data_IF_772947963804
#
_entry.id   IF_772947963804
#
_cell.length_a   1.000
_cell.length_b   1.000
_cell.length_c   1.000
_cell.angle_alpha   90.00
_cell.angle_beta   90.00
_cell.angle_gamma   90.00
#
_symmetry.space_group_name_H-M   'P 1'
#
loop_
_entity.id
_entity.type
_entity.pdbx_description
1 polymer ?
#
# COMPACT_ATOMS: atom_id res chain seq x y z
N UNK A 1 -13.78 13.54 15.82
CA UNK A 1 -14.36 12.11 15.46
C UNK A 1 -12.64 11.55 15.61
N UNK A 2 -12.59 10.34 16.06
CA UNK A 2 -11.04 9.46 16.22
C UNK A 2 -10.94 9.53 14.41
N UNK A 3 -9.47 9.35 14.79
CA UNK A 3 -9.08 8.83 13.14
C UNK A 3 -8.98 7.54 12.89
N UNK A 4 -9.65 6.61 14.06
CA UNK A 4 -10.22 5.32 13.99
C UNK A 4 -11.44 4.89 12.94
N UNK A 5 -12.14 6.11 13.15
CA UNK A 5 -13.38 5.86 12.79
C UNK A 5 -13.83 5.74 11.13
N UNK A 6 -12.86 5.48 10.55
CA UNK A 6 -12.28 5.38 9.37
C UNK A 6 -12.74 3.64 8.70
N UNK A 7 -12.46 2.60 10.09
CA UNK A 7 -12.29 1.80 9.74
C UNK A 7 -13.87 0.54 10.46
N UNK A 8 -14.99 1.86 10.69
CA UNK A 8 -16.11 1.47 11.39
C UNK A 8 -16.89 1.52 9.59
N UNK A 9 -16.45 2.84 9.18
CA UNK A 9 -17.42 3.39 8.03
C UNK A 9 -17.40 2.49 7.32
N UNK A 10 -18.90 2.17 6.63
CA UNK A 10 -19.13 1.46 5.17
C UNK A 10 -18.16 2.03 4.43
N UNK A 11 -18.03 1.52 3.40
CA UNK A 11 -17.32 2.25 2.48
C UNK A 11 -18.23 2.49 0.89
N UNK A 12 -18.04 3.76 0.06
CA UNK A 12 -18.94 3.83 -0.84
C UNK A 12 -18.73 2.44 -1.75
N UNK A 13 -19.85 2.49 -2.71
CA UNK A 13 -19.93 0.78 -3.23
C UNK A 13 -19.00 0.58 -4.53
N UNK A 14 -18.47 0.02 -4.83
CA UNK A 14 -17.31 -0.32 -6.48
C UNK A 14 -18.09 0.15 -6.92
N UNK A 15 -17.79 0.06 -8.40
CA UNK A 15 -18.22 -0.15 -9.44
C UNK A 15 -18.10 -1.97 -9.95
N UNK A 16 -17.09 -2.46 -9.82
CA UNK A 16 -16.96 -3.98 -10.09
C UNK A 16 -15.87 -4.83 -9.04
N UNK A 17 -16.28 -5.47 -8.66
CA UNK A 17 -15.28 -6.93 -7.80
C UNK A 17 -14.96 -7.89 -8.64
N UNK A 18 -13.38 -8.11 -8.64
CA UNK A 18 -12.84 -9.14 -9.86
C UNK A 18 -11.97 -9.97 -8.96
N UNK A 19 -11.88 -11.34 -9.45
CA UNK A 19 -10.96 -12.43 -8.72
C UNK A 19 -9.94 -11.76 -10.03
N UNK A 20 -8.47 -12.03 -9.22
CA UNK A 20 -7.13 -12.02 -10.41
C UNK A 20 -6.76 -13.77 -9.49
N UNK A 21 -7.60 -14.24 -8.80
CA UNK A 21 -6.75 -15.69 -8.65
C UNK A 21 -7.79 -16.31 -8.13
N UNK A 22 -7.53 -17.70 -7.55
CA UNK A 22 -8.89 -19.09 -7.16
C UNK A 22 -8.99 -18.61 -5.54
N UNK A 23 -8.45 -17.99 -4.78
CA UNK A 23 -8.76 -17.94 -3.64
C UNK A 23 -9.89 -17.50 -3.53
N UNK A 24 -10.77 -17.35 -2.54
CA UNK A 24 -11.52 -16.39 -2.10
C UNK A 24 -11.17 -14.91 -1.74
N UNK A 25 -9.97 -14.67 -1.25
CA UNK A 25 -8.95 -13.66 -0.73
C UNK A 25 -8.39 -12.99 -1.95
N UNK A 26 -8.17 -13.55 -3.40
CA UNK A 26 -7.78 -12.89 -4.35
C UNK A 26 -8.73 -12.23 -5.33
N UNK A 27 -9.08 -11.03 -5.28
CA UNK A 27 -10.31 -10.45 -5.97
C UNK A 27 -9.77 -8.76 -4.80
N UNK A 28 -10.35 -7.70 -6.00
CA UNK A 28 -10.43 -6.55 -5.56
C UNK A 28 -11.56 -5.72 -6.08
N UNK A 29 -11.71 -4.83 -5.88
CA UNK A 29 -12.79 -3.42 -6.37
C UNK A 29 -12.26 -2.46 -6.91
N UNK A 30 -12.79 -2.31 -8.00
CA UNK A 30 -12.98 -1.31 -8.57
C UNK A 30 -13.61 -0.15 -9.16
N UNK A 31 -13.05 0.88 -8.77
CA UNK A 31 -13.82 2.42 -8.95
C UNK A 31 -13.34 3.52 -9.98
N UNK A 32 -14.65 3.47 -11.05
CA UNK A 32 -14.00 4.61 -12.46
C UNK A 32 -14.65 6.05 -12.17
N UNK A 33 -13.37 6.64 -12.48
CA UNK A 33 -13.67 7.96 -12.95
C UNK A 33 -15.27 8.03 -13.54
N UNK A 34 -16.09 8.62 -13.64
CA UNK A 34 -17.22 9.73 -14.52
C UNK A 34 -17.09 10.06 -15.95
N UNK A 35 -16.08 10.24 -16.41
CA UNK A 35 -15.32 10.68 -17.28
C UNK A 35 -15.30 9.54 -18.19
N UNK A 36 -14.66 9.76 -19.26
CA UNK A 36 -14.31 8.93 -20.43
C UNK A 36 -12.58 8.93 -20.26
N UNK A 37 -12.30 7.49 -20.41
CA UNK A 37 -10.78 7.35 -20.31
C UNK A 37 -10.16 7.41 -21.70
N UNK A 38 -8.96 7.11 -21.62
CA UNK A 38 -7.88 6.36 -20.42
C UNK A 38 -7.70 6.69 -19.40
N UNK A 39 -8.20 5.93 -18.22
CA UNK A 39 -7.67 6.49 -16.74
C UNK A 39 -6.32 6.48 -16.24
N UNK A 40 -5.21 6.80 -15.81
CA UNK A 40 -3.97 6.70 -14.60
C UNK A 40 -5.37 5.84 -13.69
N UNK A 41 -4.01 5.04 -13.00
CA UNK A 41 -4.55 3.68 -12.10
C UNK A 41 -3.86 3.73 -10.81
N UNK A 42 -4.16 3.99 -9.41
CA UNK A 42 -3.64 3.57 -8.61
C UNK A 42 -4.68 2.14 -8.23
N UNK A 43 -3.55 1.13 -7.87
CA UNK A 43 -3.26 0.37 -7.30
C UNK A 43 -3.17 0.26 -5.50
N UNK A 44 -3.93 0.14 -5.19
CA UNK A 44 -4.21 0.52 -3.47
C UNK A 44 -4.04 -1.16 -2.93
N UNK A 45 -3.12 -1.22 -1.87
CA UNK A 45 -2.96 -2.28 -0.70
C UNK A 45 -3.61 -1.89 0.45
N UNK A 46 -4.50 -2.17 1.30
CA UNK A 46 -4.56 -1.86 2.14
C UNK A 46 -3.96 -2.34 3.71
N UNK A 47 -3.89 -1.82 4.74
CA UNK A 47 -3.19 -2.56 6.20
C UNK A 47 -3.98 -3.08 6.85
N UNK A 48 -3.37 -3.62 8.37
CA UNK A 48 -3.66 -4.20 9.25
C UNK A 48 -3.16 -5.25 9.75
N UNK A 49 -1.49 -4.95 9.69
CA UNK A 49 -0.43 -5.96 10.26
C UNK A 49 -1.11 -7.54 9.56
N UNK A 50 -1.25 -7.39 8.11
CA UNK A 50 -1.39 -8.64 7.56
C UNK A 50 -2.31 -9.63 8.04
N UNK A 51 -3.25 -9.25 9.08
CA UNK A 51 -4.22 -10.08 9.44
C UNK A 51 -5.27 -10.66 9.03
N UNK A 52 -5.91 -11.14 9.42
CA UNK A 52 -7.15 -11.72 8.14
C UNK A 52 -8.44 -11.30 8.93
N UNK A 53 -8.20 -10.09 10.00
CA UNK A 53 -9.37 -9.30 11.19
C UNK A 53 -9.35 -8.00 10.56
N UNK A 54 -8.70 -8.10 9.53
CA UNK A 54 -8.83 -6.48 8.40
C UNK A 54 -8.66 -6.68 6.99
N UNK A 55 -9.33 -6.34 6.41
CA UNK A 55 -9.48 -6.51 4.59
C UNK A 55 -9.25 -5.03 4.17
N UNK A 56 -10.33 -5.18 2.74
CA UNK A 56 -9.64 -4.06 1.81
C UNK A 56 -11.04 -2.55 2.12
N UNK A 57 -12.20 -2.85 3.21
CA UNK A 57 -13.44 -2.19 3.31
C UNK A 57 -12.53 -1.00 3.67
N UNK A 58 -11.96 -0.66 4.41
CA UNK A 58 -11.24 0.81 5.17
C UNK A 58 -10.64 1.54 4.06
N UNK A 59 -10.29 0.88 3.50
CA UNK A 59 -9.47 1.70 2.44
C UNK A 59 -10.41 2.49 0.86
N UNK A 60 -11.45 1.62 0.86
CA UNK A 60 -12.47 2.64 0.01
C UNK A 60 -13.45 3.64 0.17
N UNK A 61 -13.11 4.27 0.92
CA UNK A 61 -13.65 5.61 1.08
C UNK A 61 -12.34 6.43 0.08
N UNK A 62 -11.04 6.45 0.44
CA UNK A 62 -9.55 6.69 -0.21
C UNK A 62 -9.85 6.67 -1.50
N UNK A 63 -9.92 5.20 -2.07
CA UNK A 63 -10.31 4.54 -3.83
C UNK A 63 -11.34 5.72 -3.96
N UNK A 64 -12.79 5.65 -3.91
CA UNK A 64 -13.93 6.81 -4.12
C UNK A 64 -13.29 8.03 -4.33
N UNK A 65 -12.65 8.80 -3.33
CA UNK A 65 -12.34 9.87 -3.55
C UNK A 65 -11.30 10.02 -4.78
N UNK A 66 -10.32 9.18 -4.59
CA UNK A 66 -9.54 9.31 -6.63
C UNK A 66 -10.34 9.09 -7.56
N UNK A 67 -10.94 8.51 -7.36
CA UNK A 67 -11.96 8.14 -7.76
C UNK A 67 -12.60 9.38 -9.03
N UNK A 68 -12.96 10.16 -8.59
CA UNK A 68 -14.08 11.41 -8.21
C UNK A 68 -12.96 12.82 -8.57
N UNK A 69 -10.99 12.56 -8.52
CA UNK A 69 -10.31 13.06 -9.54
C UNK A 69 -9.86 12.42 -10.81
N UNK A 70 -10.37 11.82 -11.40
CA UNK A 70 -10.65 11.48 -12.42
C UNK A 70 -9.32 10.22 -12.66
N UNK A 71 -9.49 9.32 -11.61
CA UNK A 71 -8.05 8.55 -11.26
C UNK A 71 -8.48 6.74 -11.44
N UNK A 72 -8.70 5.81 -11.74
CA UNK A 72 -9.85 4.82 -11.90
C UNK A 72 -8.87 3.69 -10.43
N UNK A 73 -9.10 3.70 -9.73
CA UNK A 73 -8.92 2.83 -8.52
C UNK A 73 -9.40 1.07 -8.51
N UNK A 74 -8.13 0.33 -8.54
CA UNK A 74 -7.89 -1.19 -7.77
C UNK A 74 -7.62 -1.31 -6.71
N UNK A 75 -8.57 -1.25 -5.59
CA UNK A 75 -8.43 -1.37 -4.34
C UNK A 75 -8.35 -3.23 -4.32
N UNK A 76 -7.25 -3.65 -3.51
CA UNK A 76 -6.97 -5.20 -3.30
C UNK A 76 -7.26 -5.66 -2.04
N UNK A 77 -7.48 -6.59 -2.17
CA UNK A 77 -7.56 -8.11 -1.31
C UNK A 77 -6.66 -8.92 -1.59
N UNK A 78 -6.34 -9.41 -0.54
CA UNK A 78 -4.79 -10.62 -0.65
C UNK A 78 -4.72 -11.56 0.86
N UNK A 79 -4.74 -13.12 0.59
CA UNK A 79 -4.28 -13.67 2.34
C UNK A 79 -3.40 -13.47 3.20
N UNK A 80 -4.09 -13.45 3.53
CA UNK A 80 -3.16 -12.54 4.97
C UNK A 80 -3.19 -13.71 6.46
N UNK A 81 -2.52 -13.79 7.32
CA UNK A 81 -1.76 -14.37 8.48
C UNK A 81 -4.10 -14.67 8.94
N UNK A 82 -3.92 -16.59 9.19
CA UNK A 82 -5.03 -16.26 9.45
C UNK A 82 -6.14 -17.00 8.65
N UNK A 83 -5.52 -16.91 7.07
CA UNK A 83 -5.75 -17.76 6.04
C UNK A 83 -5.19 -18.67 5.15
N UNK A 84 -5.70 -19.71 4.78
CA UNK A 84 -5.01 -20.38 4.21
C UNK A 84 -4.15 -20.28 3.12
N UNK A 85 -2.69 -20.63 3.10
CA UNK A 85 -1.87 -19.90 2.87
C UNK A 85 -1.46 -18.30 2.33
N UNK A 86 -1.92 -17.80 3.35
CA UNK A 86 -1.93 -16.38 3.87
C UNK A 86 -0.13 -16.18 4.81
N UNK A 87 0.10 -14.90 4.72
CA UNK A 87 1.72 -14.76 5.47
C UNK A 87 2.65 -14.58 4.25
N UNK A 88 4.16 -14.58 4.79
CA UNK A 88 4.84 -14.82 3.63
C UNK A 88 5.13 -16.08 3.31
N UNK A 89 5.52 -16.02 1.93
CA UNK A 89 5.29 -15.66 0.48
C UNK A 89 3.72 -15.19 0.24
N UNK A 90 2.81 -15.54 0.73
CA UNK A 90 1.67 -15.87 -0.14
C UNK A 90 1.24 -14.71 -0.16
N UNK A 91 0.98 -13.98 0.62
CA UNK A 91 0.18 -12.60 0.48
C UNK A 91 1.29 -11.21 -0.11
N UNK A 92 2.24 -11.56 -0.73
CA UNK A 92 2.98 -10.89 -1.43
C UNK A 92 2.52 -11.85 -3.21
N UNK A 93 2.98 -12.66 -2.91
CA UNK A 93 2.78 -13.59 -4.11
C UNK A 93 0.99 -13.00 -4.42
N UNK A 94 0.38 -12.58 -4.24
CA UNK A 94 -1.62 -12.43 -4.19
C UNK A 94 -1.08 -10.80 -4.68
N UNK A 95 -0.39 -9.58 -4.03
CA UNK A 95 0.00 -8.96 -4.42
C UNK A 95 0.63 -8.50 -5.70
N UNK A 96 1.42 -9.44 -6.21
CA UNK A 96 2.23 -9.51 -7.15
C UNK A 96 1.07 -9.86 -8.32
N UNK A 97 0.51 -10.88 -8.16
CA UNK A 97 -0.83 -11.18 -8.92
C UNK A 97 -1.88 -10.54 -9.30
N UNK A 98 -2.31 -9.65 -8.44
CA UNK A 98 -3.05 -8.47 -8.51
C UNK A 98 -2.16 -7.21 -9.44
N UNK A 99 -1.13 -6.90 -9.14
CA UNK A 99 -0.23 -6.17 -10.04
C UNK A 99 -0.37 -6.45 -11.45
N UNK A 100 -0.02 -7.34 -11.64
CA UNK A 100 -0.16 -8.60 -13.05
C UNK A 100 -1.64 -8.47 -13.64
N UNK A 101 -2.28 -8.53 -13.11
CA UNK A 101 -4.01 -8.34 -13.29
C UNK A 101 -4.19 -6.87 -14.28
N UNK A 102 -3.55 -6.23 -13.98
CA UNK A 102 -3.48 -4.67 -14.27
C UNK A 102 -3.66 -4.60 -16.11
N UNK A 103 -3.35 -5.10 -16.80
CA UNK A 103 -3.28 -5.32 -18.35
C UNK A 103 -4.34 -5.56 -18.31
N UNK A 104 -5.66 -6.76 -18.14
CA UNK A 104 -6.43 -7.26 -18.41
C UNK A 104 -7.61 -6.13 -18.00
N UNK A 105 -7.42 -5.31 -16.38
CA UNK A 105 -8.34 -4.10 -16.33
C UNK A 105 -7.99 -3.37 -17.32
N UNK A 106 -7.15 -3.02 -18.17
CA UNK A 106 -6.98 -2.07 -18.88
C UNK A 106 -7.78 -2.01 -20.08
N UNK A 107 -8.26 -3.24 -20.61
CA UNK A 107 -8.48 -3.84 -21.61
C UNK A 107 -10.10 -3.98 -21.01
N UNK A 108 -10.49 -3.95 -19.91
CA UNK A 108 -11.96 -4.09 -19.93
C UNK A 108 -12.50 -2.55 -19.30
N UNK A 109 -11.76 -2.08 -18.62
CA UNK A 109 -12.03 -0.84 -18.17
C UNK A 109 -11.53 0.90 -19.11
N UNK A 110 -10.72 0.34 -20.43
CA UNK A 110 -9.92 1.83 -21.13
C UNK A 110 -9.23 2.22 -19.85
N UNK A 111 -8.29 1.53 -18.94
CA UNK A 111 -6.94 2.20 -18.11
C UNK A 111 -5.98 2.42 -18.96
N UNK A 112 -5.66 3.45 -18.76
CA UNK A 112 -3.86 3.86 -18.98
C UNK A 112 -2.62 3.10 -18.76
N UNK A 113 -2.39 1.72 -18.68
CA UNK A 113 -1.66 0.85 -17.64
C UNK A 113 -0.63 1.36 -17.49
N UNK A 114 0.09 2.29 -18.43
CA UNK A 114 1.15 3.27 -18.87
C UNK A 114 1.73 3.99 -17.56
N UNK A 115 -0.06 4.69 -16.78
CA UNK A 115 0.15 5.24 -15.92
C UNK A 115 -0.36 4.59 -14.43
N UNK A 116 0.43 3.75 -13.95
CA UNK A 116 0.09 3.08 -12.78
C UNK A 116 1.13 3.18 -11.34
N UNK A 117 0.30 3.96 -10.79
CA UNK A 117 0.72 3.91 -8.94
C UNK A 117 -0.17 2.89 -8.03
N UNK A 118 1.95 2.13 -7.39
CA UNK A 118 1.12 0.88 -6.64
C UNK A 118 1.29 2.00 -5.15
N UNK A 119 0.11 1.96 -4.42
CA UNK A 119 -0.40 2.58 -3.34
C UNK A 119 -0.17 1.52 -2.03
N UNK A 120 0.35 2.01 -1.09
CA UNK A 120 -0.45 1.10 0.12
C UNK A 120 -0.64 1.64 1.99
N UNK A 121 -1.43 1.62 2.25
CA UNK A 121 -0.69 1.75 3.90
C UNK A 121 -0.63 1.11 4.80
N UNK A 122 -0.01 1.42 5.53
CA UNK A 122 0.32 0.36 6.80
C UNK A 122 1.45 -0.64 6.47
N UNK A 123 1.01 -1.83 6.65
CA UNK A 123 1.92 -3.35 6.26
C UNK A 123 1.47 -3.18 4.67
N UNK A 124 0.07 -2.50 4.06
CA UNK A 124 0.32 -2.75 2.64
C UNK A 124 1.18 -1.65 1.87
N UNK A 125 1.48 -0.54 3.01
CA UNK A 125 2.88 0.41 2.41
C UNK A 125 4.42 -0.73 2.44
N UNK A 126 4.26 -1.06 3.46
CA UNK A 126 5.20 -2.54 3.29
C UNK A 126 5.30 -3.13 2.02
N UNK A 127 4.09 -3.72 1.49
CA UNK A 127 4.01 -4.71 0.53
C UNK A 127 3.72 -4.16 -0.74
N UNK A 128 3.52 -2.70 -1.24
CA UNK A 128 4.04 -1.74 -1.93
C UNK A 128 5.03 -1.80 -2.40
N UNK A 129 6.05 -1.39 -1.60
CA UNK A 129 7.57 -1.22 -1.22
C UNK A 129 8.13 -2.46 -1.82
N UNK A 130 7.51 -3.23 -1.26
CA UNK A 130 8.43 -4.40 -1.36
C UNK A 130 8.09 -5.46 -3.01
N UNK A 131 7.05 -5.09 -3.44
CA UNK A 131 6.63 -5.18 -4.86
C UNK A 131 7.46 -4.52 -5.65
N UNK A 132 7.81 -2.92 -5.62
CA UNK A 132 8.76 -2.23 -6.62
C UNK A 132 10.52 -2.57 -6.38
N UNK A 133 10.76 -3.45 -4.88
CA UNK A 133 12.31 -4.02 -5.39
C UNK A 133 11.50 -5.28 -6.22
N UNK A 134 10.84 -5.80 -6.95
CA UNK A 134 10.69 -7.33 -7.51
C UNK A 134 9.98 -7.39 -8.68
N UNK A 135 9.50 -5.74 -8.69
CA UNK A 135 8.92 -5.61 -10.39
C UNK A 135 9.27 -4.32 -10.78
N UNK A 136 10.82 -4.56 -11.51
CA UNK A 136 11.04 -3.51 -11.84
C UNK A 136 10.56 -2.36 -12.97
N UNK A 137 9.39 -2.85 -14.21
CA UNK A 137 8.77 -2.31 -14.51
C UNK A 137 7.48 -1.16 -14.15
N UNK A 138 7.43 -1.37 -12.51
CA UNK A 138 6.71 -0.25 -11.53
C UNK A 138 7.67 0.91 -11.25
N UNK A 139 6.91 1.87 -11.82
CA UNK A 139 7.82 3.22 -12.08
C UNK A 139 7.12 3.97 -10.89
N UNK A 140 6.56 3.86 -9.88
CA UNK A 140 5.89 4.78 -9.27
C UNK A 140 5.15 3.85 -7.80
N UNK A 141 5.51 4.12 -6.66
CA UNK A 141 4.89 3.55 -5.29
C UNK A 141 4.92 4.33 -4.77
N UNK A 142 3.63 4.74 -3.54
CA UNK A 142 3.86 5.84 -2.44
C UNK A 142 3.35 4.83 -1.14
N UNK A 143 4.00 5.08 -0.21
CA UNK A 143 3.93 4.01 1.33
C UNK A 143 3.25 5.26 1.84
N UNK A 144 2.12 5.33 2.61
CA UNK A 144 1.30 6.20 3.79
C UNK A 144 1.58 4.98 4.90
N UNK A 145 2.25 5.48 6.04
CA UNK A 145 2.55 4.75 7.08
C UNK A 145 3.03 3.96 6.89
N UNK A 146 3.48 3.56 6.34
CA UNK A 146 4.53 2.31 5.80
C UNK A 146 5.04 1.34 7.03
N UNK A 147 4.83 0.13 7.32
CA UNK A 147 6.04 -0.31 8.31
C UNK A 147 7.26 -1.06 7.07
N UNK A 148 8.10 -0.43 7.44
CA UNK A 148 9.07 -0.27 6.50
C UNK A 148 10.67 -0.56 6.77
N UNK A 149 10.79 -1.14 7.70
CA UNK A 149 11.54 -1.60 8.66
C UNK A 149 11.39 -3.07 9.14
N UNK A 150 11.07 -4.48 8.94
CA UNK A 150 10.31 -5.58 9.40
C UNK A 150 11.46 -5.86 10.61
N UNK A 151 13.15 -5.74 10.64
CA UNK A 151 13.51 -5.85 11.90
C UNK A 151 13.53 -5.16 12.82
N UNK A 152 13.00 -3.57 12.65
CA UNK A 152 12.70 -2.67 13.63
C UNK A 152 11.75 -2.98 14.39
N UNK A 153 10.65 -3.74 13.47
CA UNK A 153 8.94 -3.87 13.65
C UNK A 153 9.39 -5.03 14.83
N UNK A 154 9.77 -6.02 14.49
CA UNK A 154 10.04 -6.61 15.28
C UNK A 154 10.86 -7.04 16.63
N UNK A 155 12.30 -6.04 16.56
CA UNK A 155 12.65 -5.11 17.97
C UNK A 155 11.26 -4.78 18.94
N UNK A 156 10.42 -3.89 18.00
CA UNK A 156 9.58 -3.60 18.48
C UNK A 156 8.32 -4.03 19.63
N UNK A 157 8.17 -4.74 18.99
CA UNK A 157 6.79 -6.25 19.01
C UNK A 157 5.76 -5.68 18.33
N UNK A 158 5.77 -4.29 17.52
CA UNK A 158 4.77 -4.08 17.12
C UNK A 158 4.20 -4.81 16.53
N UNK A 159 2.13 -4.65 17.12
CA UNK A 159 1.19 -5.52 17.44
C UNK A 159 1.66 -6.98 17.90
N UNK A 160 1.99 -6.85 18.95
CA UNK A 160 2.05 -8.17 19.46
C UNK A 160 2.95 -9.03 18.30
N UNK A 161 4.04 -8.70 17.98
CA UNK A 161 5.02 -9.32 17.30
C UNK A 161 4.32 -9.66 15.46
N UNK A 162 3.52 -8.76 15.30
CA UNK A 162 2.73 -9.28 13.85
C UNK A 162 3.62 -9.37 12.56
N UNK A 163 4.40 -8.94 12.58
CA UNK A 163 5.91 -9.30 11.67
C UNK A 163 5.96 -10.86 11.84
N UNK A 164 6.25 -11.49 13.26
CA UNK A 164 6.90 -13.09 13.23
C UNK A 164 6.05 -14.07 12.59
N UNK A 165 4.61 -13.77 13.05
CA UNK A 165 3.16 -14.47 12.33
C UNK A 165 3.33 -14.32 10.54
N UNK A 166 3.55 -12.84 10.33
CA UNK A 166 3.77 -12.61 8.84
C UNK A 166 4.59 -13.46 8.52
N UNK A 167 6.29 -13.67 8.40
CA UNK A 167 7.31 -13.70 7.89
C UNK A 167 7.36 -15.56 8.42
N UNK A 168 6.34 -16.10 9.54
CA UNK A 168 6.48 -17.09 10.30
C UNK A 168 7.97 -17.34 10.63
N UNK A 169 8.43 -16.44 11.12
CA UNK A 169 9.45 -16.72 12.52
C UNK A 169 10.33 -15.33 12.73
N UNK A 170 11.30 -15.42 13.64
CA UNK A 170 12.20 -14.15 13.68
C UNK A 170 13.30 -14.24 13.03
N UNK A 171 13.57 -13.12 12.66
CA UNK A 171 15.14 -13.09 12.08
C UNK A 171 16.04 -13.87 11.91
N UNK A 172 16.44 -14.66 13.30
CA UNK A 172 17.54 -15.44 13.41
C UNK A 172 17.16 -16.90 13.02
N UNK A 173 15.17 -17.27 12.25
CA UNK A 173 14.83 -18.66 12.34
C UNK A 173 14.58 -18.46 10.85
N UNK A 174 14.09 -17.31 10.54
CA UNK A 174 13.98 -17.17 8.41
C UNK A 174 14.29 -15.82 8.19
N UNK A 175 15.75 -15.81 8.11
CA UNK A 175 16.98 -14.53 7.80
C UNK A 175 16.51 -14.07 6.59
N UNK A 176 16.03 -15.79 5.86
CA UNK A 176 15.80 -15.17 4.11
C UNK A 176 14.42 -14.04 3.88
N UNK A 177 13.42 -14.56 4.85
CA UNK A 177 11.72 -14.28 4.93
C UNK A 177 12.34 -12.82 4.89
N UNK A 178 13.28 -12.39 5.90
CA UNK A 178 13.24 -10.61 6.42
C UNK A 178 13.97 -10.03 5.19
N UNK A 179 15.41 -10.92 4.74
CA UNK A 179 16.37 -10.47 3.34
C UNK A 179 15.14 -9.89 2.34
N UNK A 180 14.12 -10.97 1.68
CA UNK A 180 12.99 -10.87 0.94
C UNK A 180 11.79 -10.10 0.83
N UNK A 181 11.35 -9.58 1.86
CA UNK A 181 10.14 -9.14 2.38
C UNK A 181 10.39 -7.45 3.16
N UNK A 182 11.81 -7.89 3.35
CA UNK A 182 11.35 -6.19 4.02
C UNK A 182 12.20 -5.01 2.77
N UNK A 183 11.41 -3.94 2.88
CA UNK A 183 11.89 -3.35 1.69
C UNK A 183 13.44 -2.23 2.22
N UNK A 184 13.43 -2.03 3.45
CA UNK A 184 14.63 -1.53 3.95
C UNK A 184 15.89 -2.56 3.37
N UNK A 185 16.00 -3.63 3.45
CA UNK A 185 17.26 -4.61 3.01
C UNK A 185 17.01 -4.46 1.49
N UNK A 186 16.13 -4.37 0.52
CA UNK A 186 16.20 -4.53 -1.07
C UNK A 186 16.36 -3.39 -1.48
N UNK A 187 16.48 -3.21 -2.90
CA UNK A 187 16.75 -1.63 -3.61
C UNK A 187 15.70 -2.13 -4.87
N UNK A 188 15.49 -0.39 -5.00
CA UNK A 188 14.29 -0.22 -6.07
C UNK A 188 15.10 0.69 -7.19
N UNK A 189 14.88 0.32 -8.62
CA UNK A 189 15.09 0.79 -9.51
C UNK A 189 15.35 2.32 -9.30
N UNK A 190 16.52 2.80 -10.24
CA UNK A 190 16.44 4.36 -9.91
C UNK A 190 15.41 5.06 -10.20
N UNK A 191 15.05 4.55 -11.48
CA UNK A 191 13.36 4.97 -12.05
C UNK A 191 12.49 4.94 -11.80
N UNK A 192 12.27 4.78 -10.85
CA UNK A 192 11.19 4.08 -9.47
C UNK A 192 10.98 5.89 -8.72
N UNK A 193 10.54 6.36 -8.99
CA UNK A 193 9.74 7.73 -8.24
C UNK A 193 9.25 6.69 -6.81
N UNK A 194 9.37 7.39 -6.00
CA UNK A 194 8.93 6.62 -4.24
C UNK A 194 8.61 7.56 -3.72
N UNK A 195 6.98 7.73 -2.99
CA UNK A 195 6.81 8.99 -1.99
C UNK A 195 6.50 8.17 -0.81
N UNK A 196 6.31 8.67 0.35
CA UNK A 196 6.70 8.40 1.57
C UNK A 196 5.39 9.16 2.53
N UNK A 197 4.41 8.86 2.91
CA UNK A 197 3.96 10.21 3.40
C UNK A 197 3.57 9.49 5.23
N UNK A 198 3.80 10.39 5.89
CA UNK A 198 3.64 9.75 7.44
C UNK A 198 3.38 10.61 8.17
N UNK A 199 2.26 10.20 9.11
CA UNK A 199 2.37 11.26 10.55
C UNK A 199 2.81 11.56 11.40
N UNK A 200 3.42 12.46 11.96
CA UNK A 200 4.10 12.94 13.00
C UNK A 200 3.14 12.21 14.62
N UNK A 201 2.24 12.49 14.19
CA UNK A 201 1.31 11.79 15.60
C UNK A 201 0.97 10.50 15.45
N UNK A 202 1.66 9.49 14.53
CA UNK A 202 1.27 7.99 14.59
C UNK A 202 1.53 7.40 15.85
N UNK A 203 0.38 6.76 16.28
CA UNK A 203 1.12 6.00 17.61
C UNK A 203 0.96 4.14 16.78
N UNK A 204 0.88 3.83 16.21
CA UNK A 204 0.63 2.36 15.50
C UNK A 204 2.21 2.50 14.83
N UNK A 205 2.59 3.45 13.99
CA UNK A 205 3.86 2.61 13.44
C UNK A 205 4.62 4.19 13.38
N UNK A 206 5.72 3.95 14.15
CA UNK A 206 6.24 5.58 14.06
C UNK A 206 7.14 6.16 13.12
N UNK A 207 7.00 7.15 13.07
CA UNK A 207 7.22 7.82 11.19
C UNK A 207 8.86 7.60 11.14
N UNK A 208 9.18 7.62 11.68
CA UNK A 208 10.99 7.14 11.87
C UNK A 208 10.89 6.45 11.12
N UNK A 209 10.11 5.22 10.86
CA UNK A 209 10.18 3.95 9.63
C UNK A 209 10.16 4.87 8.65
N UNK A 210 9.59 5.76 8.21
CA UNK A 210 9.28 5.91 7.00
C UNK A 210 10.76 7.13 6.66
N UNK A 211 11.21 8.06 7.65
CA UNK A 211 12.39 8.60 7.65
C UNK A 211 13.76 8.49 7.47
N UNK A 212 13.38 6.98 8.27
CA UNK A 212 15.06 6.31 7.93
C UNK A 212 15.36 5.32 6.83
N UNK A 213 13.89 5.03 6.15
CA UNK A 213 14.00 4.31 4.62
C UNK A 213 14.23 5.27 3.73
N UNK A 214 13.81 6.53 4.02
CA UNK A 214 13.96 7.74 3.19
C UNK A 214 15.69 8.22 2.67
N UNK A 215 16.08 8.51 4.20
CA UNK A 215 17.21 8.97 4.48
C UNK A 215 18.41 7.59 3.88
N UNK A 216 17.99 6.36 3.99
CA UNK A 216 19.17 5.05 3.21
C UNK A 216 18.71 5.16 2.24
N UNK A 217 17.93 5.20 1.38
CA UNK A 217 17.69 4.82 -0.02
C UNK A 217 18.31 5.94 -0.82
N UNK A 218 17.51 7.00 -0.38
CA UNK A 218 18.34 8.44 -0.87
C UNK A 218 19.76 8.38 -0.74
N UNK A 219 20.49 8.00 0.46
CA UNK A 219 21.93 7.22 0.33
C UNK A 219 22.97 6.66 -1.16
N UNK A 220 21.73 5.41 -1.22
CA UNK A 220 22.05 4.42 -2.16
C UNK A 220 21.69 5.28 -3.63
N UNK A 221 21.09 6.73 -3.61
CA UNK A 221 21.22 7.53 -5.27
C UNK A 221 19.72 6.86 -5.66
N UNK A 222 18.67 6.33 -4.98
CA UNK A 222 17.07 6.06 -5.54
C UNK A 222 16.33 7.42 -5.43
N UNK A 223 15.20 7.52 -6.29
CA UNK A 223 14.61 8.55 -6.35
C UNK A 223 13.48 8.29 -5.30
N UNK A 224 13.86 9.18 -3.84
CA UNK A 224 13.17 9.07 -2.50
C UNK A 224 12.52 10.03 -1.90
N UNK A 225 11.39 10.29 -1.96
CA UNK A 225 10.18 11.92 -1.37
C UNK A 225 9.89 11.41 -0.27
N UNK A 226 9.94 12.15 0.90
CA UNK A 226 9.59 11.80 2.09
C UNK A 226 8.79 13.06 2.62
N UNK A 227 7.23 13.17 2.69
CA UNK A 227 6.71 14.34 3.53
C UNK A 227 6.49 13.21 5.21
N UNK A 228 6.46 14.59 6.01
CA UNK A 228 6.08 14.00 7.17
C UNK A 228 4.39 15.56 7.68
N UNK A 229 3.49 14.74 8.09
CA UNK A 229 2.85 15.52 7.97
C UNK A 229 2.21 15.80 9.78
N UNK A 230 2.54 16.89 10.25
CA UNK A 230 3.06 17.58 11.93
C UNK A 230 1.67 17.05 12.86
N UNK A 231 0.24 17.00 12.27
CA UNK A 231 -0.82 16.85 13.01
C UNK A 231 -1.34 15.50 12.50
N UNK A 232 -0.94 14.88 11.91
CA UNK A 232 -1.84 13.31 11.27
C UNK A 232 -1.17 12.10 11.84
N UNK A 233 -2.43 11.29 12.31
CA UNK A 233 -2.11 10.03 12.96
C UNK A 233 -2.07 9.06 11.90
N UNK A 234 -2.31 7.63 12.85
CA UNK A 234 -1.92 6.31 11.22
C UNK A 234 -2.93 6.43 10.31
N UNK A 235 -4.05 6.67 10.97
CA UNK A 235 -5.41 6.66 10.12
C UNK A 235 -5.91 7.60 9.16
N UNK A 236 -5.67 8.74 9.56
CA UNK A 236 -5.86 10.31 8.68
C UNK A 236 -5.05 10.55 7.32
N UNK A 237 -4.08 9.64 6.89
CA UNK A 237 -3.39 9.68 5.61
C UNK A 237 -4.60 8.76 4.91
N UNK A 238 -5.47 7.97 5.29
CA UNK A 238 -6.35 7.53 4.68
C UNK A 238 -8.04 7.28 4.25
N UNK A 239 -8.07 8.79 5.39
CA UNK A 239 -9.33 9.51 5.66
C UNK A 239 -9.58 10.37 5.00
N UNK A 240 -10.31 10.44 3.46
CA UNK A 240 -10.48 11.68 2.78
C UNK A 240 -11.11 13.16 4.07
N UNK A 241 -11.37 12.69 5.10
CA UNK A 241 -12.52 13.80 5.70
C UNK A 241 -11.49 14.75 6.60
N UNK A 242 -9.96 13.54 6.73
CA UNK A 242 -9.03 14.09 7.49
C UNK A 242 -8.29 15.75 6.35
N UNK A 243 -7.22 16.68 7.91
CA UNK A 243 -6.71 17.37 7.29
C UNK A 243 -5.57 17.01 6.82
N UNK A 244 -5.50 15.81 6.78
CA UNK A 244 -3.89 15.36 6.08
C UNK A 244 -4.28 14.74 4.78
N UNK A 245 -5.56 14.60 4.05
CA UNK A 245 -5.70 13.97 2.94
C UNK A 245 -5.47 15.11 1.72
N UNK A 246 -5.79 16.14 2.12
CA UNK A 246 -5.26 17.46 0.83
C UNK A 246 -3.76 17.15 0.57
N UNK A 247 -2.75 16.80 1.43
CA UNK A 247 -1.30 16.53 0.98
C UNK A 247 -1.30 15.40 0.41
N UNK A 248 -2.51 13.91 0.67
CA UNK A 248 -2.14 12.57 0.22
C UNK A 248 -2.71 12.76 -1.49
N UNK A 249 -3.98 13.64 -1.52
CA UNK A 249 -4.55 13.77 -3.15
C UNK A 249 -3.37 14.27 -3.70
N UNK A 250 -2.58 15.37 -3.50
CA UNK A 250 -1.88 16.26 -4.14
C UNK A 250 -0.69 15.56 -4.93
N UNK A 251 -0.11 14.72 -3.61
CA UNK A 251 0.87 14.26 -3.81
C UNK A 251 0.53 12.96 -5.01
N UNK A 252 -0.55 12.29 -5.10
CA UNK A 252 -0.92 11.09 -5.45
C UNK A 252 -1.45 11.69 -7.05
N UNK A 253 -1.95 12.92 -7.08
CA UNK A 253 -2.00 13.69 -8.50
C UNK A 253 -1.09 14.28 -9.48
N UNK A 254 0.13 14.62 -8.08
CA UNK A 254 1.52 15.04 -9.07
C UNK A 254 2.30 13.87 -9.01
N UNK A 255 1.93 12.55 -8.99
CA UNK A 255 2.51 11.05 -9.23
C UNK A 255 1.83 10.47 -10.05
N UNK A 256 0.77 11.21 -11.11
CA UNK A 256 0.34 11.19 -11.72
C UNK A 256 0.48 11.77 -12.68
N UNK A 257 0.47 13.16 -13.10
CA UNK A 257 0.99 14.06 -13.37
C UNK A 257 -0.60 14.71 -14.14
N UNK A 258 -1.13 14.93 -12.82
CA UNK A 258 -2.71 15.15 -13.49
C UNK A 258 -2.53 16.86 -12.51
#
# INVERSE_FOLDING_TARGET
MSSQDILKLPPPAADARLAYGSDPNQFGEVRLPSEKGPFPVVMNLHGGFWRAQYDLSHAGHLCAALSQKGIATWNVEYRRVGNPGGGWPGSFEDVRNAYRFIPQLGQRYNLDVAKVLVMGHSAGGQLALCLATHEPALTRVLALAGVLDLTQAWQLHLSDNAVVAFLGGTPSEVPEHYREADPMAGSVPRATMQWLIHGAGDDVVPSYFSRNYAEQKKGRGEDVHYLEIATAGHYDLIDPRSRAWPKVESTVLHMMGA
#
